data_IF_787106578376
#
_entry.id   IF_787106578376
#
_cell.length_a   1.000
_cell.length_b   1.000
_cell.length_c   1.000
_cell.angle_alpha   90.00
_cell.angle_beta   90.00
_cell.angle_gamma   90.00
#
_symmetry.space_group_name_H-M   'P 1'
#
loop_
_entity.id
_entity.type
_entity.pdbx_description
1 polymer ?
#
# COMPACT_ATOMS: atom_id res chain seq x y z
N UNK A 1 10.34 30.98 14.13
CA UNK A 1 10.75 29.43 13.54
C UNK A 1 9.75 28.55 13.39
N UNK A 2 8.82 28.46 14.34
CA UNK A 2 7.85 27.42 14.06
C UNK A 2 6.92 27.66 12.89
N UNK A 3 6.86 29.04 12.36
CA UNK A 3 5.71 29.12 11.51
C UNK A 3 6.76 28.41 9.71
N UNK A 4 7.98 28.63 10.38
CA UNK A 4 9.07 27.79 8.80
C UNK A 4 8.99 26.07 8.89
N UNK A 5 8.93 25.58 9.95
CA UNK A 5 8.80 24.28 10.28
C UNK A 5 7.73 23.68 9.69
N UNK A 6 6.43 23.96 10.57
CA UNK A 6 5.22 23.81 9.83
C UNK A 6 4.83 24.01 8.02
N UNK A 7 5.25 24.83 7.49
CA UNK A 7 5.52 24.82 6.15
C UNK A 7 5.74 24.07 5.84
N UNK A 8 7.26 23.59 5.90
CA UNK A 8 8.09 23.01 5.72
C UNK A 8 7.62 21.52 5.15
N UNK A 9 6.87 21.01 7.26
CA UNK A 9 6.40 20.07 6.61
C UNK A 9 5.41 19.64 6.10
N UNK A 10 4.49 20.53 5.54
CA UNK A 10 3.25 20.07 4.92
C UNK A 10 3.82 19.45 3.27
N UNK A 11 4.79 20.88 2.67
CA UNK A 11 5.41 21.03 2.16
C UNK A 11 6.09 19.41 1.70
N UNK A 12 6.71 18.60 2.42
CA UNK A 12 7.23 17.43 2.49
C UNK A 12 5.66 16.37 2.52
N UNK A 13 4.80 16.33 3.28
CA UNK A 13 3.86 16.17 3.13
C UNK A 13 3.19 15.95 1.82
N UNK A 14 2.89 16.77 1.67
CA UNK A 14 2.16 17.34 -0.01
C UNK A 14 3.31 16.67 -1.36
N UNK A 15 4.70 16.78 -0.97
CA UNK A 15 5.36 15.83 -2.00
C UNK A 15 4.95 14.71 -2.23
N UNK A 16 4.81 13.87 -0.80
CA UNK A 16 4.89 12.51 -0.39
C UNK A 16 3.16 12.09 -1.33
N UNK A 17 2.24 12.99 -0.66
CA UNK A 17 1.07 12.80 -2.06
C UNK A 17 1.28 12.85 -3.28
N UNK A 18 2.02 13.75 -3.81
CA UNK A 18 2.89 14.09 -5.30
C UNK A 18 3.32 12.85 -5.83
N UNK A 19 3.96 11.99 -4.94
CA UNK A 19 5.21 11.05 -5.67
C UNK A 19 6.50 11.24 -5.66
N UNK A 20 6.67 13.24 -5.34
CA UNK A 20 8.15 13.60 -5.68
C UNK A 20 8.41 12.94 -4.26
N UNK A 21 9.13 11.38 -4.04
CA UNK A 21 9.60 11.11 -2.64
C UNK A 21 11.28 11.50 -2.72
N UNK A 22 11.81 12.09 -3.42
CA UNK A 22 13.32 12.66 -3.19
C UNK A 22 13.47 13.93 -2.57
N UNK A 23 12.35 15.08 -2.88
CA UNK A 23 11.92 16.43 -2.52
C UNK A 23 10.98 16.22 -1.10
N UNK A 24 10.63 14.75 -0.61
CA UNK A 24 9.80 15.17 0.38
C UNK A 24 10.85 14.72 1.68
N UNK A 25 11.83 13.47 1.71
CA UNK A 25 12.62 12.96 2.20
C UNK A 25 13.47 14.29 2.55
N UNK A 26 14.10 15.35 1.62
CA UNK A 26 14.98 15.97 1.63
C UNK A 26 14.33 17.15 2.58
N UNK A 27 12.89 17.31 2.75
CA UNK A 27 12.07 18.53 3.78
C UNK A 27 12.19 17.60 4.80
N UNK A 28 12.09 16.70 4.78
CA UNK A 28 11.53 15.37 6.12
C UNK A 28 13.03 15.62 6.87
N UNK A 29 14.27 15.57 6.47
CA UNK A 29 15.78 15.91 6.98
C UNK A 29 15.84 17.02 7.65
N UNK A 30 15.46 17.84 6.82
CA UNK A 30 15.26 19.41 7.31
C UNK A 30 14.53 20.01 8.99
N UNK A 31 13.29 19.38 8.41
CA UNK A 31 12.78 19.50 9.66
C UNK A 31 12.66 18.75 10.97
N UNK A 32 13.71 17.44 10.75
CA UNK A 32 14.24 16.90 12.05
C UNK A 32 15.37 17.64 12.55
N UNK A 33 15.99 18.30 11.71
CA UNK A 33 17.23 18.88 12.37
C UNK A 33 16.97 20.77 13.10
N UNK A 34 15.43 21.07 12.43
CA UNK A 34 14.98 22.15 12.85
C UNK A 34 14.29 22.20 14.35
N UNK A 35 13.90 20.89 14.28
CA UNK A 35 12.81 21.00 15.90
C UNK A 35 13.30 19.58 16.46
N UNK A 36 12.95 19.69 17.65
CA UNK A 36 13.07 19.12 18.98
C UNK A 36 11.24 18.21 19.49
N UNK A 37 10.33 19.45 19.41
CA UNK A 37 9.04 18.93 19.21
C UNK A 37 8.26 17.67 18.87
N UNK A 38 7.76 16.48 19.72
CA UNK A 38 7.92 15.18 19.44
C UNK A 38 6.81 15.31 18.17
N UNK A 39 5.64 16.23 18.22
CA UNK A 39 4.59 15.62 17.08
C UNK A 39 4.99 16.61 15.73
N UNK A 40 5.94 17.42 15.60
CA UNK A 40 6.64 17.63 14.62
C UNK A 40 8.13 16.34 13.53
N UNK A 41 8.35 15.96 14.72
CA UNK A 41 9.33 14.97 14.69
C UNK A 41 8.49 13.65 14.21
N UNK A 42 7.52 13.36 14.51
CA UNK A 42 6.76 12.08 14.22
C UNK A 42 6.47 11.88 13.01
N UNK A 43 5.61 13.10 12.46
CA UNK A 43 4.98 13.60 11.13
C UNK A 43 6.59 13.77 9.90
N UNK A 44 8.16 14.00 10.54
CA UNK A 44 8.91 14.39 9.69
C UNK A 44 9.40 12.66 9.50
N UNK A 45 9.11 11.89 10.60
CA UNK A 45 9.51 10.64 10.24
C UNK A 45 8.47 9.67 9.47
N UNK A 46 7.30 10.18 9.58
CA UNK A 46 6.19 9.22 8.96
C UNK A 46 6.44 9.53 7.49
N UNK A 47 6.63 10.90 7.13
CA UNK A 47 7.03 11.20 5.90
C UNK A 47 8.18 10.73 4.83
N UNK A 48 9.38 10.36 5.90
CA UNK A 48 10.82 9.48 5.72
C UNK A 48 9.83 7.75 4.99
N UNK A 49 9.06 7.44 6.14
CA UNK A 49 8.41 6.58 6.21
C UNK A 49 7.64 6.14 4.64
N UNK A 50 6.86 6.85 4.17
CA UNK A 50 5.78 6.66 3.39
C UNK A 50 6.81 7.15 2.46
N UNK A 51 7.82 7.75 1.82
CA UNK A 51 7.74 7.71 0.65
C UNK A 51 9.29 7.29 -0.02
N UNK A 52 9.11 5.77 0.73
CA UNK A 52 10.05 4.48 0.22
C UNK A 52 8.60 3.48 -0.35
N UNK A 53 7.71 3.93 -0.52
CA UNK A 53 7.09 3.10 -1.03
C UNK A 53 7.28 0.92 -0.91
N UNK A 54 7.33 0.76 -1.57
CA UNK A 54 7.52 -0.94 -1.94
C UNK A 54 9.00 -1.24 -0.50
N UNK A 55 9.79 -0.19 -1.16
CA UNK A 55 11.42 -0.04 -0.34
C UNK A 55 11.77 0.22 0.64
N UNK A 56 10.44 -0.56 2.09
CA UNK A 56 10.50 0.20 3.25
C UNK A 56 11.30 -0.79 4.17
N UNK A 57 12.13 -1.54 3.43
CA UNK A 57 13.42 -2.45 4.06
C UNK A 57 14.71 -0.89 4.16
N UNK A 58 14.71 -0.37 3.45
CA UNK A 58 15.53 0.46 3.25
C UNK A 58 15.85 1.82 4.60
N UNK A 59 14.50 1.95 5.17
CA UNK A 59 14.05 3.23 5.95
C UNK A 59 13.89 2.67 7.13
N UNK A 60 14.15 0.96 7.61
CA UNK A 60 14.02 0.19 9.19
C UNK A 60 14.55 0.94 10.04
N UNK A 61 15.65 1.58 10.02
CA UNK A 61 16.62 2.20 10.95
C UNK A 61 15.77 3.29 11.90
N UNK A 62 14.64 3.62 10.67
CA UNK A 62 14.17 5.40 11.04
C UNK A 62 12.77 4.95 12.35
N UNK A 63 12.47 3.85 12.52
CA UNK A 63 11.11 3.03 13.54
C UNK A 63 11.67 3.30 14.80
N UNK A 64 12.93 3.16 15.35
CA UNK A 64 13.04 3.52 16.84
C UNK A 64 12.80 4.36 17.26
N UNK A 65 14.08 5.29 16.37
CA UNK A 65 13.79 7.02 16.24
C UNK A 65 12.26 7.46 16.43
N UNK A 66 11.38 7.58 16.02
CA UNK A 66 10.14 7.75 15.90
C UNK A 66 9.33 7.36 16.57
N UNK A 67 9.21 5.94 17.22
CA UNK A 67 8.51 5.49 18.47
C UNK A 67 9.22 6.11 19.34
N UNK A 68 10.70 6.85 19.72
CA UNK A 68 10.82 7.08 20.52
C UNK A 68 10.56 8.49 20.88
N UNK A 69 10.45 9.31 19.87
CA UNK A 69 9.86 10.57 19.57
C UNK A 69 7.85 10.60 19.96
N UNK A 70 7.51 9.49 19.71
CA UNK A 70 6.08 9.49 19.99
C UNK A 70 5.66 9.06 21.24
N UNK A 71 6.65 8.61 22.02
CA UNK A 71 6.49 7.38 23.56
C UNK A 71 5.54 8.21 24.16
N UNK A 72 4.83 7.19 24.74
CA UNK A 72 3.68 7.63 25.81
C UNK A 72 2.34 8.30 25.16
N UNK A 73 2.35 8.89 24.10
CA UNK A 73 1.29 9.70 23.05
C UNK A 73 0.45 8.99 22.17
N UNK A 74 -0.63 8.56 22.63
CA UNK A 74 -1.71 7.77 21.60
C UNK A 74 -1.60 8.52 20.31
N UNK A 75 -1.66 9.89 20.12
CA UNK A 75 -1.90 10.59 18.74
C UNK A 75 -0.89 10.01 18.13
N UNK A 76 0.54 9.78 18.33
CA UNK A 76 1.79 9.64 17.46
C UNK A 76 2.06 8.21 17.49
N UNK A 77 1.83 7.60 18.14
CA UNK A 77 1.57 6.15 18.45
C UNK A 77 1.00 5.93 17.32
N UNK A 78 -0.54 5.73 17.23
CA UNK A 78 -1.21 5.26 16.43
C UNK A 78 -0.82 5.04 14.69
N UNK A 79 -0.26 6.22 14.38
CA UNK A 79 -0.07 6.03 12.90
C UNK A 79 1.55 5.39 12.79
N UNK A 80 2.33 5.73 13.88
CA UNK A 80 3.58 4.31 13.31
C UNK A 80 3.42 2.88 13.92
N UNK A 81 2.36 2.69 14.43
CA UNK A 81 1.73 1.08 14.84
C UNK A 81 0.94 0.77 13.19
N UNK A 82 0.64 2.19 12.64
CA UNK A 82 0.41 1.56 11.27
C UNK A 82 1.03 1.22 10.14
N UNK A 83 2.04 1.81 10.49
CA UNK A 83 3.72 1.67 9.35
C UNK A 83 4.48 0.68 10.18
N UNK A 84 4.47 0.31 11.42
CA UNK A 84 4.98 -1.31 11.71
C UNK A 84 3.89 -2.38 11.42
N UNK A 85 2.85 -2.20 11.28
CA UNK A 85 2.09 -3.27 10.84
C UNK A 85 2.62 -3.40 9.23
N UNK A 86 2.65 -2.63 8.28
CA UNK A 86 3.90 -2.48 6.77
C UNK A 86 4.76 -3.16 6.81
N UNK A 87 5.65 -2.89 8.02
CA UNK A 87 7.46 -3.00 7.77
C UNK A 87 7.39 -5.06 8.37
N UNK A 88 6.40 -5.06 9.42
CA UNK A 88 6.13 -6.57 10.20
C UNK A 88 5.73 -7.41 8.82
N UNK A 89 4.64 -7.03 7.73
CA UNK A 89 4.60 -7.85 6.70
C UNK A 89 5.72 -7.79 5.46
N UNK A 90 5.73 -7.07 4.93
CA UNK A 90 6.57 -6.34 3.79
C UNK A 90 8.02 -6.84 3.86
N UNK A 91 8.48 -6.30 4.82
CA UNK A 91 10.09 -6.35 5.52
C UNK A 91 10.23 -7.85 6.54
N UNK A 92 9.71 -8.12 7.16
CA UNK A 92 9.73 -9.25 8.06
C UNK A 92 9.26 -10.25 7.66
N UNK A 93 8.22 -10.35 6.71
CA UNK A 93 7.25 -11.74 6.08
C UNK A 93 6.18 -12.31 7.58
N UNK A 94 5.68 -11.24 8.45
CA UNK A 94 5.14 -11.96 9.34
C UNK A 94 3.80 -11.46 9.43
N UNK A 95 2.78 -12.11 8.54
CA UNK A 95 1.40 -11.58 9.00
C UNK A 95 0.44 -11.26 10.33
N UNK A 96 1.17 -12.38 11.04
CA UNK A 96 0.72 -12.65 13.07
C UNK A 96 1.07 -11.25 13.36
N UNK A 97 2.90 -10.75 13.19
CA UNK A 97 3.02 -9.29 13.68
C UNK A 97 2.59 -8.32 13.24
N UNK A 98 2.23 -8.33 11.92
CA UNK A 98 1.76 -7.01 11.15
C UNK A 98 0.05 -7.28 12.10
N UNK A 99 -0.69 -8.16 12.15
CA UNK A 99 -1.87 -8.01 12.51
C UNK A 99 -1.89 -7.54 14.30
N UNK A 100 -0.84 -8.05 15.00
CA UNK A 100 -1.03 -7.13 16.58
C UNK A 100 -0.39 -5.81 16.00
N UNK A 101 0.00 -5.17 15.65
CA UNK A 101 0.37 -3.78 14.91
C UNK A 101 -0.65 -2.83 14.50
N UNK A 102 -1.22 -3.38 13.32
CA UNK A 102 -2.61 -3.15 12.94
C UNK A 102 -3.42 -2.66 13.54
N UNK A 103 -3.93 -4.26 14.84
CA UNK A 103 -4.79 -3.66 15.84
C UNK A 103 -4.59 -2.75 16.87
N UNK A 104 -3.37 -2.59 17.16
CA UNK A 104 -2.98 -1.57 18.27
C UNK A 104 -2.98 -0.45 17.53
N UNK A 105 -2.85 -0.11 16.75
CA UNK A 105 -2.88 1.23 15.87
C UNK A 105 -4.40 2.05 15.70
N UNK A 106 -5.19 1.05 14.97
CA UNK A 106 -6.44 1.11 15.24
C UNK A 106 -7.60 1.59 16.40
N UNK A 107 -6.86 0.67 17.36
CA UNK A 107 -6.89 0.71 19.44
C UNK A 107 -6.68 2.52 19.69
N UNK A 108 -5.31 2.67 19.63
CA UNK A 108 -4.85 4.08 19.68
C UNK A 108 -5.50 5.16 19.03
N UNK A 109 -5.76 4.85 17.86
CA UNK A 109 -6.31 5.84 16.65
C UNK A 109 -7.78 6.18 17.64
N UNK A 110 -8.65 5.19 17.98
CA UNK A 110 -9.91 5.55 18.29
C UNK A 110 -9.71 6.41 19.96
N UNK A 111 -8.72 5.67 20.59
CA UNK A 111 -8.75 6.50 22.10
C UNK A 111 -8.17 7.95 21.50
N UNK A 112 -7.17 8.30 20.72
CA UNK A 112 -6.96 9.52 20.37
C UNK A 112 -8.18 10.38 19.39
N UNK A 113 -9.24 10.14 19.14
CA UNK A 113 -10.10 10.76 17.93
C UNK A 113 -9.20 10.76 16.98
N UNK A 114 -8.07 10.15 16.33
CA UNK A 114 -7.73 10.20 15.01
C UNK A 114 -8.41 8.83 13.84
N UNK A 115 -9.79 9.52 13.33
CA UNK A 115 -10.76 8.94 12.10
C UNK A 115 -9.80 8.38 11.25
N UNK A 116 -8.71 9.24 10.81
CA UNK A 116 -8.19 8.94 9.59
C UNK A 116 -7.57 7.49 10.26
N UNK A 117 -6.71 7.68 11.09
CA UNK A 117 -5.42 6.75 10.99
C UNK A 117 -6.06 5.68 11.71
N UNK A 118 -7.18 5.12 11.83
CA UNK A 118 -8.16 4.12 12.67
C UNK A 118 -8.68 3.45 11.40
N UNK A 119 -9.33 4.52 10.48
CA UNK A 119 -9.66 4.00 8.95
C UNK A 119 -8.47 2.94 8.25
N UNK A 120 -7.60 3.67 8.32
CA UNK A 120 -5.98 2.93 7.82
C UNK A 120 -6.23 1.82 8.21
N UNK A 121 -5.48 1.66 9.51
CA UNK A 121 -5.44 0.44 10.46
C UNK A 121 -6.70 -0.53 10.49
N UNK A 122 -7.86 -0.27 10.69
CA UNK A 122 -8.88 -1.05 10.66
C UNK A 122 -8.97 -1.42 9.17
N UNK A 123 -8.56 -0.81 7.94
CA UNK A 123 -8.59 -1.54 6.35
C UNK A 123 -6.90 -2.57 6.70
N UNK A 124 -6.04 -2.00 7.35
CA UNK A 124 -4.97 -3.40 7.29
C UNK A 124 -5.22 -4.59 8.41
N UNK A 125 -5.45 -3.90 9.41
CA UNK A 125 -6.14 -4.84 10.58
C UNK A 125 -7.10 -6.12 9.42
N UNK A 126 -8.01 -6.34 8.76
CA UNK A 126 -9.18 -7.06 7.80
C UNK A 126 -8.48 -7.25 7.23
N UNK A 127 -7.27 -6.44 6.12
CA UNK A 127 -6.72 -7.34 5.35
C UNK A 127 -5.73 -8.38 5.63
N UNK A 128 -5.50 -8.35 7.04
CA UNK A 128 -4.12 -9.56 7.53
C UNK A 128 -5.09 -10.42 7.94
N UNK A 129 -6.11 -9.82 8.77
CA UNK A 129 -7.49 -11.22 8.98
C UNK A 129 -7.75 -12.02 8.19
N UNK A 130 -8.38 -11.04 6.84
CA UNK A 130 -8.47 -12.27 5.40
C UNK A 130 -7.58 -13.23 5.27
N UNK A 131 -5.99 -12.71 5.21
CA UNK A 131 -5.07 -13.17 4.79
C UNK A 131 -4.96 -14.96 5.84
N UNK A 132 -5.36 -14.29 6.85
CA UNK A 132 -5.27 -15.44 8.21
C UNK A 132 -6.20 -16.03 8.12
N UNK A 133 -7.20 -16.11 7.74
CA UNK A 133 -8.48 -16.79 7.40
C UNK A 133 -9.31 -16.16 9.37
N UNK A 134 -8.71 -15.38 9.72
CA UNK A 134 -9.61 -15.10 11.08
C UNK A 134 -10.75 -14.72 10.49
N UNK A 135 -12.22 -15.22 11.62
CA UNK A 135 -13.51 -14.90 11.46
C UNK A 135 -13.77 -13.44 11.23
N UNK A 136 -12.87 -13.06 11.88
CA UNK A 136 -13.60 -11.25 12.52
C UNK A 136 -13.36 -10.79 11.32
N UNK A 137 -12.46 -10.74 10.02
CA UNK A 137 -11.65 -9.74 8.77
C UNK A 137 -13.45 -9.35 8.19
N UNK A 138 -14.25 -9.79 8.09
CA UNK A 138 -15.60 -8.98 7.71
C UNK A 138 -16.26 -8.31 9.00
N UNK A 139 -15.72 -8.67 9.51
CA UNK A 139 -16.85 -7.40 10.93
C UNK A 139 -15.40 -6.49 11.00
N UNK A 140 -14.39 -6.39 11.14
CA UNK A 140 -13.25 -5.23 10.77
C UNK A 140 -13.48 -4.67 9.84
N UNK A 141 -13.12 -5.15 8.72
CA UNK A 141 -13.85 -4.15 7.53
C UNK A 141 -15.29 -3.34 8.02
N UNK A 142 -16.29 -4.30 8.09
CA UNK A 142 -17.80 -3.04 8.43
C UNK A 142 -17.36 -2.09 8.90
N UNK A 143 -16.38 -2.15 10.27
CA UNK A 143 -16.16 -1.25 11.24
C UNK A 143 -15.09 -0.28 10.26
N UNK A 144 -14.76 -0.56 9.51
CA UNK A 144 -13.66 0.43 8.49
C UNK A 144 -14.44 1.57 7.52
N UNK A 145 -15.89 0.71 7.08
CA UNK A 145 -16.76 1.10 6.29
C UNK A 145 -18.15 1.77 6.62
N UNK A 146 -18.22 1.92 8.07
CA UNK A 146 -19.10 2.92 9.07
C UNK A 146 -18.62 4.19 9.37
N UNK A 147 -19.84 5.01 9.21
CA UNK A 147 -19.47 6.73 9.58
C UNK A 147 -18.89 6.52 10.52
N UNK A 148 -17.81 7.71 11.32
CA UNK A 148 -17.88 9.01 9.91
C UNK A 148 -16.47 8.64 8.65
N UNK A 149 -16.71 8.74 7.86
CA UNK A 149 -15.82 8.68 7.08
C UNK A 149 -14.66 9.66 6.54
N UNK A 150 -13.31 9.44 6.21
CA UNK A 150 -12.61 10.40 5.52
C UNK A 150 -12.09 10.25 3.73
N UNK A 151 -12.89 11.12 3.33
CA UNK A 151 -12.87 11.09 1.84
C UNK A 151 -11.45 10.81 1.03
N UNK A 152 -10.22 10.97 1.99
CA UNK A 152 -9.20 10.71 1.29
C UNK A 152 -9.04 9.16 1.52
N UNK A 153 -9.24 8.95 2.70
CA UNK A 153 -9.24 7.49 3.17
C UNK A 153 -9.79 6.53 2.00
N UNK A 154 -10.85 6.63 2.05
CA UNK A 154 -11.99 6.12 1.17
C UNK A 154 -11.45 5.86 -0.69
N UNK A 155 -10.63 7.13 -1.24
CA UNK A 155 -10.08 6.55 -2.75
C UNK A 155 -8.78 6.27 -2.44
N UNK A 156 -7.91 5.78 -1.54
CA UNK A 156 -6.59 5.31 -1.06
C UNK A 156 -6.40 3.72 -1.37
N UNK A 157 -5.50 3.17 -2.21
CA UNK A 157 -5.73 2.02 -2.35
C UNK A 157 -5.08 0.99 -0.86
N UNK A 158 -4.74 1.60 0.07
CA UNK A 158 -4.71 1.54 1.53
C UNK A 158 -6.19 1.45 2.42
N UNK A 159 -7.31 2.15 1.70
CA UNK A 159 -8.43 2.22 2.36
C UNK A 159 -9.11 0.79 2.19
N UNK A 160 -11.07 1.15 2.96
CA UNK A 160 -11.31 -0.05 3.10
C UNK A 160 -12.40 -0.35 1.39
N UNK A 161 -12.49 0.55 0.42
CA UNK A 161 -13.34 0.64 -0.47
C UNK A 161 -12.12 -0.45 -0.99
N UNK A 162 -10.89 0.25 -1.21
CA UNK A 162 -9.93 -0.64 -1.79
C UNK A 162 -10.16 -2.32 -1.07
N UNK A 163 -9.51 -2.12 -0.06
CA UNK A 163 -9.40 -4.07 0.39
C UNK A 163 -10.95 -4.45 0.30
N UNK A 164 -11.89 -4.08 -0.03
CA UNK A 164 -13.36 -4.62 -0.18
C UNK A 164 -13.60 -5.02 -1.44
N UNK A 165 -12.69 -5.03 -2.64
CA UNK A 165 -12.56 -5.83 -3.90
C UNK A 165 -11.82 -7.46 -3.23
N UNK A 166 -11.18 -7.42 -2.78
CA UNK A 166 -10.17 -8.62 -2.37
C UNK A 166 -11.04 -9.59 -1.34
N UNK A 167 -12.30 -8.92 -0.58
CA UNK A 167 -13.25 -10.24 0.13
C UNK A 167 -14.00 -9.97 -1.27
N UNK A 168 -14.37 -9.44 -1.79
CA UNK A 168 -15.49 -10.30 -3.01
C UNK A 168 -14.77 -11.45 -3.65
N UNK A 169 -13.61 -10.72 -4.34
CA UNK A 169 -12.98 -12.26 -4.92
C UNK A 169 -12.52 -13.20 -3.86
N UNK A 170 -12.03 -13.18 -3.10
CA UNK A 170 -12.20 -14.68 -1.83
C UNK A 170 -13.43 -15.28 -1.73
N UNK A 171 -14.75 -14.26 -1.83
CA UNK A 171 -16.17 -15.27 -2.11
C UNK A 171 -17.14 -15.60 -3.43
N UNK A 172 -15.84 -15.28 -4.38
CA UNK A 172 -16.31 -15.52 -5.78
C UNK A 172 -17.51 -14.49 -6.66
N UNK A 173 -17.47 -13.50 -5.99
CA UNK A 173 -18.35 -12.46 -6.23
C UNK A 173 -17.52 -11.45 -7.42
N UNK A 174 -16.69 -11.33 -8.57
CA UNK A 174 -15.99 -11.23 -9.35
C UNK A 174 -16.71 -9.91 -9.75
N UNK A 175 -17.97 -9.80 -10.54
CA UNK A 175 -18.82 -8.75 -10.69
C UNK A 175 -18.72 -7.56 -9.40
N UNK A 176 -18.95 -7.87 -8.64
CA UNK A 176 -18.65 -6.87 -7.55
C UNK A 176 -17.62 -6.43 -7.45
N UNK A 177 -16.39 -7.24 -6.97
CA UNK A 177 -14.91 -6.44 -7.33
C UNK A 177 -14.82 -5.77 -8.41
N UNK A 178 -15.05 -6.35 -9.60
CA UNK A 178 -15.44 -5.32 -10.49
C UNK A 178 -16.08 -4.17 -10.55
N UNK A 179 -16.99 -3.98 -9.99
CA UNK A 179 -17.90 -2.65 -10.04
C UNK A 179 -17.21 -1.38 -8.70
N UNK A 180 -16.36 -2.33 -7.75
CA UNK A 180 -15.71 -1.55 -7.02
C UNK A 180 -14.48 -0.93 -7.44
N UNK A 181 -13.83 -1.57 -7.95
CA UNK A 181 -12.70 -1.25 -8.59
C UNK A 181 -12.47 -0.17 -9.70
N UNK A 182 -13.70 -0.44 -10.68
CA UNK A 182 -13.77 0.63 -11.42
C UNK A 182 -14.41 2.07 -11.11
N UNK A 183 -15.20 2.31 -9.70
CA UNK A 183 -15.60 3.19 -9.57
C UNK A 183 -14.27 3.81 -8.69
N UNK A 184 -13.86 2.64 -7.99
CA UNK A 184 -12.44 3.50 -7.09
C UNK A 184 -11.55 4.03 -8.24
N UNK A 185 -10.86 3.09 -9.52
CA UNK A 185 -9.83 3.68 -10.56
C UNK A 185 -10.76 5.24 -11.00
N UNK A 186 -11.97 5.61 -11.03
CA UNK A 186 -12.30 6.42 -11.82
C UNK A 186 -12.28 7.64 -10.67
N UNK A 187 -12.18 7.52 -9.59
CA UNK A 187 -11.93 8.58 -8.86
C UNK A 187 -10.46 8.89 -7.69
N UNK A 188 -9.75 8.01 -8.54
CA UNK A 188 -8.05 7.98 -7.77
C UNK A 188 -7.80 8.60 -9.65
N UNK A 189 -8.10 8.08 -10.57
CA UNK A 189 -7.86 9.46 -11.71
C UNK A 189 -7.90 10.76 -11.80
N UNK A 190 -9.71 11.27 -11.21
CA UNK A 190 -10.24 12.61 -11.24
C UNK A 190 -8.85 13.78 -10.22
N UNK A 191 -8.18 12.82 -9.33
CA UNK A 191 -7.70 12.98 -8.26
C UNK A 191 -5.76 13.55 -8.69
N UNK A 192 -5.55 12.34 -9.39
CA UNK A 192 -3.92 12.14 -9.82
C UNK A 192 -3.47 11.68 -8.84
N UNK A 193 -3.93 10.95 -8.21
CA UNK A 193 -3.17 10.03 -7.16
C UNK A 193 -2.56 9.22 -7.61
N UNK A 194 -1.58 9.07 -7.74
CA UNK A 194 -0.71 7.71 -9.14
C UNK A 194 -0.50 6.48 -8.11
N UNK A 195 -0.03 6.64 -7.34
CA UNK A 195 0.48 5.16 -6.70
C UNK A 195 -1.25 4.44 -6.42
N UNK A 196 -1.97 5.32 -6.12
CA UNK A 196 -3.25 4.25 -5.92
C UNK A 196 -3.88 3.87 -7.27
N UNK A 197 -3.79 5.04 -8.49
CA UNK A 197 -4.35 4.28 -9.66
C UNK A 197 -3.46 2.64 -9.83
N UNK A 198 -1.98 2.63 -9.62
CA UNK A 198 -1.76 1.74 -10.13
C UNK A 198 -1.90 0.46 -9.33
N UNK A 199 -1.95 0.55 -8.29
CA UNK A 199 -2.23 -0.31 -7.18
C UNK A 199 -3.93 -0.86 -7.83
N UNK A 200 -4.75 0.10 -8.12
CA UNK A 200 -6.24 -0.39 -8.68
C UNK A 200 -6.26 -0.96 -9.83
N UNK A 201 -4.84 -0.52 -10.93
CA UNK A 201 -5.03 -0.87 -12.44
C UNK A 201 -4.08 -2.59 -11.90
N UNK A 202 -3.39 -2.68 -11.42
CA UNK A 202 -3.15 -4.08 -10.66
C UNK A 202 -4.43 -5.24 -10.05
N UNK A 203 -4.92 -4.53 -9.66
CA UNK A 203 -6.15 -5.33 -8.81
C UNK A 203 -6.92 -5.88 -10.17
N UNK A 204 -7.25 -4.43 -11.01
CA UNK A 204 -8.45 -5.19 -11.93
C UNK A 204 -7.98 -5.82 -13.07
N UNK A 205 -6.44 -5.82 -13.58
CA UNK A 205 -5.72 -7.01 -14.21
C UNK A 205 -6.42 -8.50 -13.78
N UNK A 206 -5.83 -8.74 -12.67
CA UNK A 206 -6.43 -9.70 -11.42
C UNK A 206 -8.25 -10.18 -12.16
N UNK A 207 -8.95 -9.22 -11.95
CA UNK A 207 -10.49 -9.25 -11.82
C UNK A 207 -10.89 -9.62 -13.29
N UNK A 208 -9.89 -8.90 -14.37
CA UNK A 208 -10.09 -9.17 -15.88
C UNK A 208 -9.62 -10.50 -15.93
N UNK A 209 -8.61 -11.17 -15.47
CA UNK A 209 -8.13 -12.61 -16.11
C UNK A 209 -9.30 -13.25 -14.94
N UNK A 210 -10.01 -13.33 -13.97
CA UNK A 210 -11.40 -14.19 -13.41
C UNK A 210 -12.08 -14.23 -14.15
N UNK A 211 -12.50 -13.24 -15.37
CA UNK A 211 -13.45 -13.38 -15.77
C UNK A 211 -13.35 -13.74 -17.51
N UNK A 212 -11.86 -14.26 -17.84
CA UNK A 212 -11.25 -14.53 -19.08
C UNK A 212 -11.66 -13.19 -19.80
N UNK A 213 -11.40 -12.07 -19.53
CA UNK A 213 -11.00 -10.69 -20.28
C UNK A 213 -9.62 -10.16 -20.33
N UNK A 214 -8.91 -11.31 -21.07
CA UNK A 214 -7.66 -11.65 -21.00
C UNK A 214 -6.97 -10.48 -22.26
N UNK A 215 -7.42 -9.70 -22.73
CA UNK A 215 -7.10 -8.50 -23.61
C UNK A 215 -7.21 -7.26 -22.83
N UNK A 216 -8.48 -7.53 -21.90
CA UNK A 216 -8.24 -6.23 -20.73
C UNK A 216 -7.55 -6.24 -20.16
N UNK A 217 -7.19 -7.07 -19.60
CA UNK A 217 -5.83 -7.62 -18.33
C UNK A 217 -4.82 -7.18 -18.93
N UNK A 218 -4.29 -7.33 -20.50
CA UNK A 218 -3.16 -7.22 -20.52
C UNK A 218 -2.61 -5.43 -20.76
N UNK A 219 -4.25 -4.66 -20.96
CA UNK A 219 -4.06 -3.08 -21.34
C UNK A 219 -3.91 -2.55 -19.98
N UNK A 220 -4.28 -3.40 -19.07
CA UNK A 220 -4.30 -2.95 -17.39
C UNK A 220 -2.87 -3.08 -17.46
N UNK A 221 -2.31 -4.17 -17.32
CA UNK A 221 -1.32 -4.36 -16.75
C UNK A 221 0.01 -3.70 -17.54
N UNK A 222 -0.10 -3.61 -18.88
CA UNK A 222 0.96 -2.62 -19.28
C UNK A 222 0.24 -0.98 -18.46
N UNK A 223 -0.59 -0.81 -18.68
CA UNK A 223 -1.24 0.79 -18.19
C UNK A 223 -0.47 0.69 -16.75
N UNK A 224 -0.63 -0.21 -15.82
CA UNK A 224 -0.16 0.09 -14.62
C UNK A 224 1.43 0.25 -14.62
N UNK A 225 2.26 -0.73 -15.36
CA UNK A 225 3.64 -0.76 -15.43
C UNK A 225 4.34 0.42 -15.97
N UNK A 226 3.80 1.34 -17.30
CA UNK A 226 3.92 2.37 -17.88
C UNK A 226 3.42 3.77 -16.59
N UNK A 227 3.16 3.73 -16.06
CA UNK A 227 2.82 4.24 -15.03
C UNK A 227 3.46 4.32 -13.33
N UNK A 228 4.20 3.22 -13.39
CA UNK A 228 4.57 2.94 -12.12
C UNK A 228 6.54 3.22 -12.92
N UNK A 229 6.92 2.97 -14.00
CA UNK A 229 8.10 3.42 -14.54
C UNK A 229 8.08 5.30 -14.76
N UNK A 230 6.68 5.66 -15.44
CA UNK A 230 7.28 7.32 -15.82
C UNK A 230 6.80 8.12 -14.31
N UNK A 231 6.73 7.13 -13.19
CA UNK A 231 6.51 7.46 -11.51
C UNK A 231 7.62 7.80 -10.90
N UNK A 232 8.27 6.76 -11.60
CA UNK A 232 9.59 6.00 -10.28
C UNK A 232 8.90 5.16 -9.13
N UNK A 233 7.72 4.82 -9.04
CA UNK A 233 7.20 3.79 -8.44
C UNK A 233 7.80 2.56 -8.14
N UNK A 234 7.88 1.72 -7.00
CA UNK A 234 8.43 0.35 -7.49
C UNK A 234 7.31 -0.49 -8.54
N UNK A 235 7.99 -1.32 -8.91
CA UNK A 235 7.61 -2.35 -10.22
C UNK A 235 7.53 -3.30 -10.49
N UNK A 236 7.68 -3.95 -9.27
CA UNK A 236 7.14 -5.24 -8.74
C UNK A 236 6.08 -5.82 -8.91
N UNK A 237 5.24 -5.00 -7.87
CA UNK A 237 3.73 -5.41 -8.15
C UNK A 237 3.00 -5.06 -9.73
N UNK A 238 4.03 -4.56 -10.85
CA UNK A 238 3.15 -4.22 -11.66
C UNK A 238 4.08 -5.10 -12.98
N UNK A 239 5.31 -5.56 -12.53
CA UNK A 239 5.71 -6.70 -13.33
C UNK A 239 5.19 -7.85 -13.03
N UNK A 240 4.63 -8.40 -12.08
CA UNK A 240 3.62 -9.50 -11.65
C UNK A 240 2.34 -9.39 -12.84
N UNK A 241 2.03 -8.13 -12.45
CA UNK A 241 0.41 -7.90 -13.33
C UNK A 241 0.72 -8.44 -14.66
N UNK A 242 1.64 -7.87 -15.05
CA UNK A 242 1.89 -7.93 -16.75
C UNK A 242 2.42 -9.63 -16.82
N UNK A 243 2.88 -10.36 -15.70
CA UNK A 243 3.18 -11.75 -15.90
C UNK A 243 1.96 -12.05 -16.20
N UNK A 244 1.02 -12.46 -14.94
CA UNK A 244 -0.03 -13.02 -14.96
C UNK A 244 -0.74 -12.66 -16.66
N UNK A 245 -1.20 -11.68 -16.74
CA UNK A 245 -2.16 -11.32 -18.06
C UNK A 245 -1.48 -11.82 -19.23
N UNK A 246 0.01 -11.80 -19.66
CA UNK A 246 0.66 -12.67 -20.38
C UNK A 246 0.29 -13.88 -20.31
N UNK A 247 0.69 -14.51 -19.32
CA UNK A 247 0.19 -16.01 -19.13
C UNK A 247 -0.76 -16.56 -19.17
N UNK A 248 -2.70 -15.63 -18.71
CA UNK A 248 -3.53 -15.79 -19.28
C UNK A 248 -4.29 -15.88 -20.55
N UNK A 249 -3.37 -14.99 -21.38
CA UNK A 249 -4.21 -14.72 -22.94
C UNK A 249 -3.04 -14.28 -23.99
N UNK A 250 -1.67 -13.93 -22.80
CA UNK A 250 -0.78 -13.41 -23.99
C UNK A 250 0.34 -14.32 -24.52
N UNK A 251 1.45 -14.00 -24.83
CA UNK A 251 2.78 -14.74 -24.70
C UNK A 251 3.61 -15.50 -23.80
N UNK A 252 3.55 -16.66 -23.48
CA UNK A 252 4.36 -17.41 -22.10
C UNK A 252 5.37 -16.63 -22.22
N UNK A 253 6.43 -16.84 -23.36
CA UNK A 253 7.81 -16.16 -23.46
C UNK A 253 7.90 -14.82 -22.56
N UNK A 254 6.92 -14.18 -23.08
CA UNK A 254 6.72 -12.45 -22.18
C UNK A 254 6.51 -12.89 -20.97
N UNK A 255 5.60 -13.44 -20.45
CA UNK A 255 5.14 -13.83 -19.45
C UNK A 255 6.25 -14.32 -18.61
N UNK A 256 7.20 -15.24 -18.70
CA UNK A 256 8.40 -15.92 -18.19
C UNK A 256 9.03 -14.25 -18.12
N UNK A 257 9.46 -13.56 -19.04
CA UNK A 257 10.47 -12.38 -18.61
C UNK A 257 9.99 -11.64 -17.85
N UNK A 258 8.11 -11.14 -17.85
CA UNK A 258 8.05 -10.42 -16.85
C UNK A 258 7.84 -11.00 -15.65
N UNK A 259 7.60 -12.12 -15.29
CA UNK A 259 7.63 -12.98 -14.03
C UNK A 259 9.15 -12.45 -13.21
N UNK A 260 10.36 -12.92 -14.39
CA UNK A 260 11.60 -12.76 -13.98
C UNK A 260 11.94 -11.21 -13.97
N UNK A 261 11.19 -10.44 -14.07
CA UNK A 261 11.48 -8.70 -13.78
C UNK A 261 10.84 -8.65 -12.41
N UNK A 262 9.42 -8.98 -11.95
CA UNK A 262 8.91 -8.52 -11.00
C UNK A 262 9.80 -9.80 -9.89
N UNK A 263 10.70 -10.68 -9.67
CA UNK A 263 11.02 -11.64 -9.07
C UNK A 263 12.05 -10.38 -8.57
N UNK A 264 13.22 -10.00 -9.40
CA UNK A 264 14.06 -8.94 -9.15
C UNK A 264 13.95 -7.86 -8.53
N UNK A 265 12.71 -7.15 -8.93
CA UNK A 265 12.25 -5.65 -8.49
C UNK A 265 12.02 -6.15 -7.52
N UNK A 266 10.69 -7.13 -6.70
CA UNK A 266 10.13 -7.36 -4.88
C UNK A 266 11.70 -7.48 -4.49
N UNK A 267 12.88 -8.50 -5.16
CA UNK A 267 13.57 -8.66 -4.17
C UNK A 267 15.04 -7.52 -3.90
N UNK A 268 15.05 -6.78 -4.78
CA UNK A 268 15.43 -5.58 -4.73
C UNK A 268 14.85 -4.57 -3.94
N UNK A 269 13.70 -4.93 -3.67
CA UNK A 269 13.08 -3.56 -3.00
C UNK A 269 12.57 -3.97 -1.48
N UNK A 270 13.36 -5.50 -1.15
CA UNK A 270 13.38 -6.21 -0.11
C UNK A 270 11.86 -6.60 0.28
N UNK A 271 10.82 -6.51 -0.78
CA UNK A 271 10.19 -7.06 -0.61
C UNK A 271 8.87 -8.44 -0.55
N UNK A 272 8.75 -8.94 0.54
CA UNK A 272 8.54 -10.06 1.08
C UNK A 272 7.39 -10.25 0.86
N UNK A 273 5.91 -9.20 0.54
CA UNK A 273 4.77 -9.78 0.07
C UNK A 273 4.73 -10.15 -1.32
N UNK A 274 5.35 -9.26 -2.30
CA UNK A 274 5.67 -9.31 -4.12
C UNK A 274 6.01 -10.35 -4.21
N UNK A 275 7.47 -10.28 -3.46
CA UNK A 275 8.83 -11.98 -3.69
C UNK A 275 8.12 -13.30 -3.87
N UNK A 276 7.55 -13.42 -2.87
CA UNK A 276 6.37 -14.66 -2.96
C UNK A 276 5.57 -14.73 -4.12
N UNK A 277 5.19 -13.95 -4.77
CA UNK A 277 4.12 -13.70 -5.71
C UNK A 277 4.38 -13.86 -6.82
N UNK A 278 5.65 -13.39 -6.77
CA UNK A 278 6.61 -13.05 -8.84
C UNK A 278 7.21 -14.47 -8.58
N UNK A 279 7.78 -15.12 -7.49
CA UNK A 279 8.22 -16.40 -7.79
C UNK A 279 6.89 -17.50 -8.05
N UNK A 280 5.85 -17.32 -7.35
CA UNK A 280 4.64 -18.46 -7.73
C UNK A 280 4.40 -18.26 -9.07
N UNK A 281 4.41 -16.67 -9.76
CA UNK A 281 4.10 -16.46 -11.03
C UNK A 281 4.91 -17.55 -11.98
N UNK A 282 6.02 -17.17 -11.66
CA UNK A 282 7.61 -17.83 -12.80
C UNK A 282 7.60 -19.17 -12.90
N UNK A 283 7.03 -19.83 -11.49
CA UNK A 283 7.19 -21.12 -11.04
C UNK A 283 5.59 -21.63 -12.14
N UNK A 284 4.72 -21.35 -12.17
CA UNK A 284 3.17 -21.33 -13.09
C UNK A 284 3.48 -21.26 -14.91
N UNK A 285 4.42 -20.09 -14.91
CA UNK A 285 4.74 -19.76 -16.22
C UNK A 285 5.82 -20.88 -16.79
N UNK A 286 6.61 -21.16 -15.97
CA UNK A 286 7.85 -22.46 -16.00
C UNK A 286 7.32 -23.46 -16.45
N UNK A 287 6.20 -24.42 -15.74
CA UNK A 287 5.16 -25.17 -16.10
C UNK A 287 4.48 -25.50 -17.08
N UNK A 288 4.67 -24.23 -17.82
CA UNK A 288 3.74 -24.54 -19.14
C UNK A 288 4.06 -24.12 -20.36
N UNK A 289 5.47 -24.02 -20.32
CA UNK A 289 6.27 -23.96 -21.31
C UNK A 289 6.91 -25.76 -21.26
#
# INVERSE_FOLDING_TARGET
RGTAVARRLRAAEDAVAAGDYPLARRLARVVLEMTVRPEERVRAWIVVLDSSGQALAEVEEVFPKAMEDARGEPLLLAPLHYRLSWRAWMVRGSAPAAHVHARRSAELAALAGDRRTELFALSKQANIELFLGHPDAERTLRRALAEPQEPQVMWHHNGPVYLKHRHHLMHDRVNEARAELRALIYSVRQRGVVESLCMCLYCMTQVEIYQGRCRQALALARQSLDLAEDSGLSQGPSWYALALAEAAGGDLGRALSAAEQAVQHSADDGDQLFLPRALHAEGLVRWQL
#
